data_IF_267953065044
#
_entry.id   IF_267953065044
#
_cell.length_a   1.000
_cell.length_b   1.000
_cell.length_c   1.000
_cell.angle_alpha   90.00
_cell.angle_beta   90.00
_cell.angle_gamma   90.00
#
_symmetry.space_group_name_H-M   'P 1'
#
loop_
_entity.id
_entity.type
_entity.pdbx_description
1 polymer ?
#
# COMPACT_ATOMS: atom_id res chain seq x y z
N UNK A 1 -26.29 0.96 -3.38
CA UNK A 1 -25.04 1.25 -3.17
C UNK A 1 -24.06 2.17 -2.58
N UNK A 2 -23.79 1.47 -1.54
CA UNK A 2 -23.20 2.25 -0.11
C UNK A 2 -22.01 1.51 0.39
N UNK A 3 -21.47 0.36 0.10
CA UNK A 3 -20.44 -0.14 0.99
C UNK A 3 -19.07 0.00 0.42
N UNK A 4 -18.78 1.15 -0.39
CA UNK A 4 -17.64 1.17 -1.73
C UNK A 4 -17.34 2.21 -0.49
N UNK A 5 -17.50 2.98 -0.15
CA UNK A 5 -16.93 4.31 0.42
C UNK A 5 -16.02 4.48 1.71
N UNK A 6 -16.87 3.41 2.33
CA UNK A 6 -16.66 3.47 3.92
C UNK A 6 -15.18 2.32 4.76
N UNK A 7 -14.27 1.87 3.37
CA UNK A 7 -13.47 1.18 3.79
C UNK A 7 -12.10 2.72 3.12
N UNK A 8 -12.15 3.00 1.87
CA UNK A 8 -11.57 3.90 1.35
C UNK A 8 -11.42 5.00 2.40
N UNK A 9 -12.43 5.37 2.93
CA UNK A 9 -12.14 6.91 3.91
C UNK A 9 -11.31 6.29 5.20
N UNK A 10 -11.37 5.06 5.02
CA UNK A 10 -10.37 4.58 6.38
C UNK A 10 -9.13 4.78 6.02
N UNK A 11 -8.69 4.14 5.28
CA UNK A 11 -7.27 4.18 4.40
C UNK A 11 -6.45 5.83 3.90
N UNK A 12 -7.76 6.53 3.59
CA UNK A 12 -7.24 8.15 3.61
C UNK A 12 -6.72 8.63 4.66
N UNK A 13 -8.29 8.13 5.53
CA UNK A 13 -7.22 9.14 7.18
C UNK A 13 -6.35 8.37 7.93
N UNK A 14 -5.89 6.91 7.45
CA UNK A 14 -4.56 6.56 7.96
C UNK A 14 -3.34 7.07 7.13
N UNK A 15 -3.44 7.66 5.93
CA UNK A 15 -2.38 7.90 5.20
C UNK A 15 -2.42 9.56 5.23
N UNK A 16 -3.39 10.31 6.39
CA UNK A 16 -3.53 11.68 6.74
C UNK A 16 -2.97 12.04 7.53
N UNK A 17 -3.19 10.49 8.64
CA UNK A 17 -2.52 10.41 9.95
C UNK A 17 -1.14 10.17 9.81
N UNK A 18 -0.58 9.31 8.88
CA UNK A 18 0.69 9.03 8.52
C UNK A 18 1.30 9.98 8.10
N UNK A 19 1.08 11.00 7.06
CA UNK A 19 1.31 12.33 6.78
C UNK A 19 1.76 13.44 7.80
N UNK A 20 1.02 13.45 9.10
CA UNK A 20 1.23 14.50 9.87
C UNK A 20 2.50 13.96 10.58
N UNK A 21 1.94 12.38 11.42
CA UNK A 21 2.86 11.94 11.80
C UNK A 21 4.15 11.84 12.00
N UNK A 22 4.46 11.65 10.36
CA UNK A 22 6.12 12.05 9.77
C UNK A 22 6.27 13.44 9.96
N UNK A 23 5.51 14.32 9.03
CA UNK A 23 5.81 15.72 9.19
C UNK A 23 6.36 16.15 10.87
N UNK A 24 5.70 15.64 11.80
CA UNK A 24 5.79 15.83 13.24
C UNK A 24 6.94 15.01 13.81
N UNK A 25 7.50 14.37 12.86
CA UNK A 25 8.68 13.37 13.66
C UNK A 25 8.01 12.67 14.77
N UNK A 26 7.38 11.85 14.38
CA UNK A 26 6.99 10.87 16.21
C UNK A 26 6.92 9.22 15.60
N UNK A 27 8.36 9.44 15.37
CA UNK A 27 8.93 8.21 14.76
C UNK A 27 8.38 6.66 15.56
N UNK A 28 7.58 6.74 17.08
CA UNK A 28 7.12 5.61 17.39
C UNK A 28 5.69 5.39 16.86
N UNK A 29 5.06 6.13 16.57
CA UNK A 29 3.51 6.16 16.42
C UNK A 29 3.97 5.80 14.85
N UNK A 30 4.84 6.31 13.99
CA UNK A 30 5.00 5.72 12.73
C UNK A 30 5.32 3.88 12.92
N UNK A 31 5.84 4.01 13.46
CA UNK A 31 6.73 2.98 13.02
C UNK A 31 5.02 1.30 13.44
N UNK A 32 4.40 1.83 14.74
CA UNK A 32 3.23 1.81 15.30
C UNK A 32 2.15 1.73 14.18
N UNK A 33 2.09 2.28 13.03
CA UNK A 33 1.34 2.78 11.79
C UNK A 33 1.82 1.64 10.87
N UNK A 34 3.00 1.71 10.89
CA UNK A 34 3.49 0.78 9.47
C UNK A 34 3.14 -0.59 9.54
N UNK A 35 3.47 -1.12 11.36
CA UNK A 35 3.15 -2.55 11.55
C UNK A 35 1.23 -2.25 11.31
N UNK A 36 0.95 -1.63 11.88
CA UNK A 36 -0.71 -1.71 11.62
C UNK A 36 -0.96 -2.13 10.06
N UNK A 37 -0.44 -1.22 9.29
CA UNK A 37 -0.75 -1.17 7.63
C UNK A 37 -0.12 -2.73 7.48
N UNK A 38 1.22 -3.27 8.00
CA UNK A 38 1.44 -4.87 7.65
C UNK A 38 0.00 -5.79 7.68
N UNK A 39 -0.64 -5.65 8.93
CA UNK A 39 -1.75 -6.27 9.49
C UNK A 39 -2.71 -6.26 8.73
N UNK A 40 -3.21 -5.48 8.34
CA UNK A 40 -4.46 -4.78 7.44
C UNK A 40 -4.33 -5.31 5.98
N UNK A 41 -2.88 -5.67 5.78
CA UNK A 41 -2.96 -5.78 4.44
C UNK A 41 -3.47 -6.93 3.24
N UNK A 42 -3.59 -6.87 2.33
CA UNK A 42 -4.43 -7.16 1.47
C UNK A 42 -4.66 -7.23 0.13
N UNK A 43 -5.81 -8.04 -0.80
CA UNK A 43 -5.34 -7.87 -2.17
C UNK A 43 -5.61 -6.84 -2.62
N UNK A 44 -6.81 -6.12 -2.32
CA UNK A 44 -7.33 -5.20 -2.25
C UNK A 44 -6.77 -3.63 -1.99
N UNK A 45 -5.90 -3.89 -0.66
CA UNK A 45 -5.04 -2.21 -0.54
C UNK A 45 -4.04 -2.53 -0.44
N UNK A 46 -3.01 -3.52 -0.87
CA UNK A 46 -1.68 -3.94 -0.70
C UNK A 46 -0.96 -2.84 -2.06
N UNK A 47 -1.58 -2.53 -2.80
CA UNK A 47 -1.62 -1.40 -3.84
C UNK A 47 -1.44 -0.32 -3.52
N UNK A 48 -2.36 0.33 -2.64
CA UNK A 48 -2.68 1.97 -1.88
C UNK A 48 -1.16 2.18 -1.05
N UNK A 49 -1.20 0.67 -0.45
CA UNK A 49 -0.23 1.10 0.95
C UNK A 49 1.09 1.05 0.55
N UNK A 50 1.35 0.03 -0.82
CA UNK A 50 2.80 0.38 -1.28
C UNK A 50 3.12 1.96 -1.64
N UNK A 51 2.16 2.11 -2.35
CA UNK A 51 2.34 4.08 -3.30
C UNK A 51 2.50 4.87 -1.68
N UNK A 52 1.58 4.49 -0.32
CA UNK A 52 1.80 5.32 0.55
C UNK A 52 3.21 5.30 1.03
N UNK A 53 3.71 3.60 1.58
CA UNK A 53 5.25 3.63 1.98
C UNK A 53 6.67 4.17 0.26
N UNK A 54 6.02 4.18 -0.50
CA UNK A 54 6.83 4.64 -1.63
C UNK A 54 6.93 6.32 -0.93
N UNK A 55 5.80 6.88 -0.67
CA UNK A 55 6.16 8.47 -0.53
C UNK A 55 6.47 8.83 0.70
N UNK A 56 6.32 8.00 1.37
CA UNK A 56 7.10 8.44 3.09
C UNK A 56 8.35 7.31 2.82
N UNK A 57 8.59 7.18 2.43
CA UNK A 57 10.28 6.39 2.14
C UNK A 57 10.13 5.19 3.70
N UNK A 58 9.08 4.72 3.82
CA UNK A 58 8.75 3.62 4.62
C UNK A 58 9.15 2.05 4.32
N UNK A 59 10.72 2.26 4.00
CA UNK A 59 11.07 1.17 3.25
C UNK A 59 11.42 -0.77 4.00
N UNK A 60 10.78 -0.73 5.22
CA UNK A 60 10.36 -1.70 5.76
C UNK A 60 8.81 -2.27 5.48
N UNK A 61 7.70 -1.36 5.42
CA UNK A 61 6.79 -1.54 4.56
C UNK A 61 6.67 -1.77 3.22
N UNK A 62 7.68 -1.03 2.52
CA UNK A 62 7.45 -1.06 1.33
C UNK A 62 8.22 -2.79 0.75
N UNK A 63 9.16 -2.81 1.47
CA UNK A 63 10.00 -4.70 0.64
C UNK A 63 8.54 -5.41 1.58
N UNK A 64 7.84 -5.47 2.89
CA UNK A 64 7.10 -6.62 3.07
C UNK A 64 5.59 -6.15 2.27
N UNK A 65 5.49 -5.13 1.16
CA UNK A 65 4.25 -5.09 0.23
C UNK A 65 4.92 -5.54 -0.83
N UNK A 66 5.84 -5.37 -1.56
CA UNK A 66 6.62 -5.80 -2.50
C UNK A 66 6.81 -7.43 -2.46
N UNK A 67 7.14 -8.24 -1.42
CA UNK A 67 7.04 -9.39 -1.07
C UNK A 67 5.49 -10.55 -1.20
N UNK A 68 4.29 -9.24 -0.20
CA UNK A 68 2.98 -9.60 -0.96
C UNK A 68 2.63 -9.44 -2.29
N UNK A 69 2.72 -8.50 -2.81
CA UNK A 69 2.55 -8.21 -4.46
C UNK A 69 3.43 -9.51 -5.46
N UNK A 70 4.53 -10.15 -4.98
CA UNK A 70 5.06 -10.85 -5.38
C UNK A 70 4.24 -12.20 -5.59
N UNK A 71 4.28 -12.51 -4.54
CA UNK A 71 3.46 -13.46 -4.03
C UNK A 71 2.25 -13.64 -4.46
N UNK A 72 1.49 -12.57 -4.78
CA UNK A 72 0.07 -12.83 -5.21
C UNK A 72 0.02 -12.05 -6.50
N UNK A 73 0.96 -11.86 -7.11
CA UNK A 73 1.23 -11.29 -8.32
C UNK A 73 -0.33 -11.34 -9.05
N UNK A 74 -0.29 -12.76 -9.68
CA UNK A 74 -1.08 -12.92 -10.60
C UNK A 74 -2.91 -13.06 -10.24
N UNK A 75 -3.11 -12.97 -8.56
CA UNK A 75 -4.19 -12.23 -8.54
C UNK A 75 -4.36 -11.21 -8.17
N UNK A 76 -3.53 -9.88 -7.65
CA UNK A 76 -3.46 -8.77 -7.67
C UNK A 76 -3.95 -8.25 -9.27
N UNK A 77 -3.00 -8.48 -10.52
CA UNK A 77 -3.17 -7.82 -12.07
C UNK A 77 -4.68 -8.45 -12.06
N UNK A 78 -5.51 -9.45 -11.38
CA UNK A 78 -6.64 -9.31 -12.09
C UNK A 78 -7.96 -8.65 -11.14
N UNK A 79 -7.24 -8.17 -10.03
CA UNK A 79 -8.58 -7.19 -9.24
C UNK A 79 -8.31 -5.55 -9.83
N UNK A 80 -9.75 -5.28 -9.77
CA UNK A 80 -9.79 -3.88 -10.49
C UNK A 80 -9.31 -2.69 -9.72
N UNK A 81 -8.84 -2.85 -8.05
CA UNK A 81 -7.84 -1.81 -7.83
C UNK A 81 -6.53 -1.47 -8.15
N UNK A 82 -6.35 -2.81 -9.07
CA UNK A 82 -4.90 -2.40 -9.98
C UNK A 82 -4.60 -1.73 -11.11
N UNK A 83 -6.05 -1.55 -11.47
CA UNK A 83 -6.22 -0.57 -12.96
C UNK A 83 -6.58 1.43 -12.26
N UNK A 84 -6.54 0.85 -10.87
CA UNK A 84 -6.64 2.43 -10.37
C UNK A 84 -5.80 2.85 -9.69
N UNK A 85 -4.42 1.69 -10.05
CA UNK A 85 -2.84 2.38 -9.33
C UNK A 85 -2.28 3.50 -10.24
N UNK A 86 -1.37 4.33 -9.68
CA UNK A 86 -0.39 4.95 -10.31
C UNK A 86 0.39 4.22 -11.59
N UNK A 87 0.60 5.12 -12.55
CA UNK A 87 1.72 4.31 -13.56
C UNK A 87 3.13 4.29 -12.73
N UNK A 88 3.57 4.34 -12.13
CA UNK A 88 4.76 3.79 -11.18
C UNK A 88 4.46 2.84 -10.61
N UNK A 89 3.51 2.19 -9.79
CA UNK A 89 3.40 0.67 -9.51
C UNK A 89 2.48 -0.33 -10.09
N UNK A 90 1.92 0.29 -11.55
CA UNK A 90 1.53 -0.71 -12.59
C UNK A 90 2.77 -1.43 -13.50
N UNK A 91 3.94 -0.10 -13.61
CA UNK A 91 5.04 -0.66 -14.20
C UNK A 91 6.02 -1.25 -13.07
N UNK A 92 6.14 -0.90 -11.78
CA UNK A 92 6.57 -2.03 -10.94
C UNK A 92 6.34 -3.42 -11.29
N UNK A 93 4.97 -3.40 -10.99
CA UNK A 93 4.56 -5.03 -10.77
C UNK A 93 4.40 -5.85 -12.18
N UNK A 94 4.42 -5.10 -13.58
CA UNK A 94 4.55 -5.62 -14.84
C UNK A 94 6.04 -5.78 -14.39
N UNK A 95 6.94 -5.44 -14.41
CA UNK A 95 8.36 -5.60 -14.57
C UNK A 95 8.76 -6.52 -13.16
N UNK A 96 8.07 -7.06 -12.28
CA UNK A 96 8.46 -8.45 -11.14
C UNK A 96 7.82 -9.30 -11.97
N UNK A 97 6.92 -9.59 -12.88
CA UNK A 97 6.23 -10.32 -13.54
C UNK A 97 6.65 -11.26 -14.81
N UNK A 98 8.36 -10.60 -15.21
CA UNK A 98 8.87 -10.81 -16.40
C UNK A 98 9.70 -12.02 -15.77
N UNK A 99 9.31 -13.02 -16.87
CA UNK A 99 10.12 -14.02 -16.41
C UNK A 99 11.81 -14.11 -16.55
N UNK A 100 12.60 -14.25 -15.21
CA UNK A 100 13.97 -13.74 -15.42
C UNK A 100 14.84 -14.72 -16.72
#
# INVERSE_FOLDING_TARGET
TGQISLKQEKEDVLIDLLSLVHQYGFEQLENSLSIYLKSILSLNNVCLIYDTACLFELNALKIHCAQFIDNYATEIIKTSEFLALSSEAFSFVFLLNLPR
#
